data_IF_648832227629
#
_entry.id   IF_648832227629
#
_cell.length_a   1.000
_cell.length_b   1.000
_cell.length_c   1.000
_cell.angle_alpha   90.00
_cell.angle_beta   90.00
_cell.angle_gamma   90.00
#
_symmetry.space_group_name_H-M   'P 1'
#
loop_
_entity.id
_entity.type
_entity.pdbx_description
1 polymer ?
#
# COMPACT_ATOMS: atom_id res chain seq x y z
N UNK A 1 -17.06 -0.70 -3.09
CA UNK A 1 -17.74 -0.83 -1.91
C UNK A 1 -16.40 -1.77 -0.87
N UNK A 2 -15.49 -2.66 -0.88
CA UNK A 2 -14.61 -2.83 -0.04
C UNK A 2 -13.87 -1.82 0.44
N UNK A 3 -13.12 -1.27 -0.38
CA UNK A 3 -12.30 0.11 0.28
C UNK A 3 -12.98 1.03 1.45
N UNK A 4 -14.46 1.40 1.01
CA UNK A 4 -15.17 2.25 2.05
C UNK A 4 -15.14 1.72 3.67
N UNK A 5 -15.14 0.20 3.47
CA UNK A 5 -15.60 -0.63 4.36
C UNK A 5 -14.22 -0.54 5.20
N UNK A 6 -12.98 -0.27 4.55
CA UNK A 6 -11.48 -0.58 5.04
C UNK A 6 -11.30 0.84 5.86
N UNK A 7 -11.94 1.89 5.48
CA UNK A 7 -11.73 3.47 5.81
C UNK A 7 -12.48 2.93 7.37
N UNK A 8 -13.63 2.71 7.45
CA UNK A 8 -14.29 2.63 8.78
C UNK A 8 -13.63 1.26 9.56
N UNK A 9 -12.68 0.60 9.03
CA UNK A 9 -12.33 -0.52 9.74
C UNK A 9 -13.55 -1.50 10.13
N UNK A 10 -14.09 -1.92 8.76
CA UNK A 10 -15.16 -2.72 9.13
C UNK A 10 -14.44 -4.31 8.81
N UNK A 11 -14.71 -5.40 9.48
CA UNK A 11 -14.39 -6.74 9.05
C UNK A 11 -15.15 -7.36 8.12
N UNK A 12 -14.67 -7.86 7.21
CA UNK A 12 -15.06 -8.66 6.00
C UNK A 12 -14.65 -9.79 6.21
N UNK A 13 -15.69 -10.58 5.70
CA UNK A 13 -15.31 -12.31 5.36
C UNK A 13 -15.72 -12.77 4.34
N UNK A 14 -15.36 -13.82 3.63
CA UNK A 14 -15.19 -14.16 2.03
C UNK A 14 -16.54 -14.93 2.66
N UNK A 15 -17.57 -14.84 1.99
CA UNK A 15 -18.96 -16.38 1.81
C UNK A 15 -18.49 -17.55 0.65
N UNK A 16 -18.15 -18.74 0.43
CA UNK A 16 -18.20 -19.79 -0.29
C UNK A 16 -19.53 -19.69 -1.28
N UNK A 17 -19.54 -18.99 -2.42
CA UNK A 17 -20.51 -19.04 -3.65
C UNK A 17 -20.16 -20.34 -5.10
N UNK A 18 -20.69 -21.37 -4.45
CA UNK A 18 -20.51 -21.78 -6.08
C UNK A 18 -20.82 -21.50 -7.27
N UNK A 19 -20.43 -21.14 -8.07
CA UNK A 19 -20.77 -20.32 -9.78
C UNK A 19 -21.16 -21.26 -10.52
N UNK A 20 -22.64 -21.82 -10.73
CA UNK A 20 -23.08 -22.00 -11.89
C UNK A 20 -23.27 -21.24 -13.08
N UNK A 21 -22.29 -21.75 -13.96
CA UNK A 21 -22.12 -21.19 -15.17
C UNK A 21 -22.44 -22.52 -16.14
N UNK A 22 -23.54 -21.93 -17.06
CA UNK A 22 -24.42 -22.60 -18.10
C UNK A 22 -23.42 -22.37 -19.32
N UNK A 23 -23.96 -22.35 -20.61
CA UNK A 23 -23.47 -22.34 -21.66
C UNK A 23 -22.69 -20.85 -22.17
N UNK A 24 -22.62 -19.88 -21.19
CA UNK A 24 -23.14 -18.42 -21.61
C UNK A 24 -21.32 -18.17 -21.38
N UNK A 25 -21.04 -17.64 -23.17
CA UNK A 25 -19.66 -17.03 -22.93
C UNK A 25 -19.55 -15.60 -22.42
N UNK A 26 -18.48 -15.31 -21.89
CA UNK A 26 -18.09 -14.75 -21.17
C UNK A 26 -17.47 -13.04 -22.42
N UNK A 27 -18.07 -11.99 -22.22
CA UNK A 27 -17.81 -11.10 -23.11
C UNK A 27 -17.20 -10.35 -22.62
N UNK A 28 -16.23 -10.75 -21.62
CA UNK A 28 -14.71 -9.77 -20.78
C UNK A 28 -13.92 -10.02 -21.71
N UNK A 29 -13.59 -8.43 -22.03
CA UNK A 29 -12.05 -8.58 -22.67
C UNK A 29 -11.01 -8.14 -21.35
N UNK A 30 -10.10 -8.92 -21.57
CA UNK A 30 -9.48 -9.11 -20.06
C UNK A 30 -8.18 -7.70 -19.95
N UNK A 31 -7.58 -7.70 -21.59
CA UNK A 31 -6.75 -6.90 -22.05
C UNK A 31 -7.36 -5.89 -21.90
N UNK A 32 -8.23 -5.59 -22.13
CA UNK A 32 -9.31 -3.89 -22.46
C UNK A 32 -9.36 -3.53 -20.22
N UNK A 33 -9.70 -4.91 -19.98
CA UNK A 33 -10.60 -4.45 -18.38
C UNK A 33 -8.67 -4.17 -17.77
N UNK A 34 -8.04 -5.07 -17.23
CA UNK A 34 -7.17 -5.14 -16.45
C UNK A 34 -6.15 -3.77 -16.22
N UNK A 35 -6.07 -2.87 -17.66
CA UNK A 35 -5.37 -1.59 -17.21
C UNK A 35 -6.40 -0.63 -16.43
N UNK A 36 -7.76 -0.85 -16.74
CA UNK A 36 -8.83 0.12 -16.18
C UNK A 36 -9.07 -0.07 -14.71
N UNK A 37 -8.90 -1.49 -14.13
CA UNK A 37 -8.99 -2.30 -13.03
C UNK A 37 -7.94 -1.62 -11.74
N UNK A 38 -6.41 -2.11 -12.56
CA UNK A 38 -5.39 -1.31 -11.95
C UNK A 38 -5.33 0.08 -11.62
N UNK A 39 -5.70 0.83 -12.36
CA UNK A 39 -5.47 2.31 -12.67
C UNK A 39 -6.42 2.42 -11.13
N UNK A 40 -7.85 1.90 -11.49
CA UNK A 40 -9.08 1.88 -10.14
C UNK A 40 -8.91 1.66 -8.62
N UNK A 41 -7.93 0.26 -8.81
CA UNK A 41 -7.33 -0.12 -7.66
C UNK A 41 -6.11 1.05 -6.81
N UNK A 42 -5.23 1.40 -7.43
CA UNK A 42 -4.05 1.86 -7.49
C UNK A 42 -4.76 3.53 -6.80
N UNK A 43 -5.63 3.86 -7.63
CA UNK A 43 -6.53 4.97 -6.78
C UNK A 43 -7.26 5.04 -5.86
N UNK A 44 -7.39 4.06 -5.35
CA UNK A 44 -7.98 3.64 -4.14
C UNK A 44 -7.58 3.46 -2.43
N UNK A 45 -5.97 2.35 -3.35
CA UNK A 45 -4.81 1.99 -2.36
C UNK A 45 -4.43 3.24 -1.69
N UNK A 46 -3.79 4.69 -2.31
CA UNK A 46 -3.40 5.98 -2.06
C UNK A 46 -4.06 6.27 -1.42
N UNK A 47 -5.30 6.47 -1.83
CA UNK A 47 -6.53 6.96 -1.00
C UNK A 47 -6.99 6.28 0.55
N UNK A 48 -6.36 4.95 0.68
CA UNK A 48 -6.46 4.26 2.04
C UNK A 48 -5.68 4.70 2.67
N UNK A 49 -3.65 5.22 2.32
CA UNK A 49 -3.05 5.25 2.86
C UNK A 49 -2.99 6.40 3.39
N UNK A 50 -3.62 7.64 2.46
CA UNK A 50 -3.73 9.07 2.39
C UNK A 50 -4.67 9.10 4.06
N UNK A 51 -5.76 8.26 4.33
CA UNK A 51 -7.07 8.77 4.83
C UNK A 51 -6.55 8.03 6.65
N UNK A 52 -6.24 6.69 6.20
CA UNK A 52 -5.60 5.84 7.44
C UNK A 52 -4.16 6.15 7.95
N UNK A 53 -3.30 6.45 7.86
CA UNK A 53 -2.42 6.88 8.31
C UNK A 53 -1.93 8.21 8.31
N UNK A 54 -2.51 9.41 7.54
CA UNK A 54 -2.14 10.37 7.54
C UNK A 54 -3.00 11.54 8.30
N UNK A 55 -4.66 11.11 7.68
CA UNK A 55 -5.71 12.26 8.29
C UNK A 55 -6.46 11.71 9.74
N UNK A 56 -6.62 10.04 9.58
CA UNK A 56 -7.14 9.40 11.08
C UNK A 56 -6.43 8.80 11.90
N UNK A 57 -5.01 7.82 11.71
CA UNK A 57 -4.32 7.62 12.71
C UNK A 57 -2.80 8.18 12.20
N UNK A 58 -2.24 8.95 12.77
CA UNK A 58 -0.79 9.67 12.40
C UNK A 58 0.50 9.17 13.42
N UNK A 59 0.58 7.81 12.77
CA UNK A 59 1.31 6.46 13.62
C UNK A 59 2.88 6.45 13.13
N UNK A 60 3.90 6.11 13.92
CA UNK A 60 5.15 5.82 13.42
C UNK A 60 5.42 5.82 12.18
N UNK A 61 4.41 4.63 11.31
CA UNK A 61 4.11 4.18 10.02
C UNK A 61 3.60 5.08 8.99
N UNK A 62 3.39 6.17 9.14
CA UNK A 62 3.09 7.43 8.36
C UNK A 62 4.20 8.32 8.02
N UNK A 63 5.64 8.26 8.94
CA UNK A 63 6.79 8.66 8.63
C UNK A 63 7.86 7.69 7.80
N UNK A 64 7.41 6.13 7.92
CA UNK A 64 8.36 5.64 7.49
C UNK A 64 7.97 5.22 5.83
N UNK A 65 6.86 5.12 5.50
CA UNK A 65 6.55 5.61 3.73
C UNK A 65 7.39 6.57 3.22
N UNK A 66 7.13 7.62 3.33
CA UNK A 66 7.96 8.46 2.73
C UNK A 66 9.00 8.81 2.90
N UNK A 67 10.05 8.65 4.21
CA UNK A 67 10.89 8.80 4.54
C UNK A 67 12.00 7.48 3.37
N UNK A 68 11.32 6.33 3.77
CA UNK A 68 11.29 5.03 3.10
C UNK A 68 11.61 5.39 1.48
N UNK A 69 10.46 6.20 1.15
CA UNK A 69 10.72 6.14 -0.41
C UNK A 69 11.61 7.34 -0.84
N UNK A 70 11.97 8.36 0.13
CA UNK A 70 12.75 9.21 -0.70
C UNK A 70 14.52 8.57 -0.32
N UNK A 71 14.53 8.11 0.56
CA UNK A 71 15.43 7.00 0.74
C UNK A 71 16.19 6.29 -0.29
N UNK A 72 15.11 5.56 -0.72
CA UNK A 72 15.21 4.47 -1.70
C UNK A 72 15.42 5.20 -2.95
N UNK A 73 14.34 6.04 -3.47
CA UNK A 73 15.20 6.86 -5.03
C UNK A 73 15.82 7.60 -5.06
N UNK A 74 16.66 8.23 -3.64
CA UNK A 74 17.66 8.88 -3.39
C UNK A 74 19.30 8.28 -3.71
N UNK A 75 18.81 6.61 -3.05
CA UNK A 75 20.16 5.80 -3.73
C UNK A 75 20.01 5.40 -5.42
N UNK A 76 18.71 5.22 -5.42
CA UNK A 76 19.08 4.46 -6.92
C UNK A 76 19.26 5.70 -7.67
N UNK A 77 18.56 6.64 -7.52
CA UNK A 77 19.01 7.99 -8.63
C UNK A 77 20.61 8.58 -8.39
N UNK A 78 20.96 8.29 -7.60
CA UNK A 78 22.35 8.78 -7.22
C UNK A 78 23.34 7.28 -7.84
N UNK A 79 23.05 6.25 -7.47
CA UNK A 79 24.02 5.25 -8.08
C UNK A 79 23.95 4.93 -9.44
N UNK A 80 22.69 5.25 -10.08
CA UNK A 80 22.29 4.97 -11.38
C UNK A 80 22.96 6.36 -12.51
N UNK A 81 22.79 7.47 -11.81
CA UNK A 81 23.95 8.67 -12.47
C UNK A 81 25.10 8.39 -11.97
N UNK A 82 25.45 8.00 -11.41
CA UNK A 82 27.13 7.64 -11.06
C UNK A 82 27.60 6.61 -12.07
N UNK A 83 26.71 5.53 -12.17
CA UNK A 83 27.33 3.99 -12.94
C UNK A 83 27.16 4.69 -14.78
N UNK A 84 25.82 5.15 -14.55
CA UNK A 84 26.27 6.03 -16.51
C UNK A 84 27.17 6.83 -16.27
N UNK A 85 27.54 7.83 -15.55
CA UNK A 85 29.06 8.58 -15.85
C UNK A 85 30.18 7.90 -16.06
N UNK A 86 30.13 7.18 -14.90
CA UNK A 86 31.35 6.11 -14.52
C UNK A 86 31.80 5.55 -16.19
N UNK A 87 30.17 4.50 -16.77
CA UNK A 87 30.59 4.15 -18.08
C UNK A 87 30.80 4.85 -19.26
N UNK A 88 30.46 5.95 -18.91
CA UNK A 88 31.19 7.00 -20.04
C UNK A 88 32.18 7.58 -20.30
N UNK A 89 33.33 6.87 -19.11
CA UNK A 89 34.57 8.07 -19.22
C UNK A 89 35.28 6.55 -18.88
N UNK A 90 34.99 5.52 -18.71
CA UNK A 90 35.55 4.38 -17.97
C UNK A 90 36.40 3.81 -16.81
N UNK A 91 35.72 4.83 -16.34
CA UNK A 91 36.23 5.06 -14.65
C UNK A 91 35.18 4.01 -13.49
N UNK A 92 36.21 2.95 -13.23
CA UNK A 92 35.20 2.25 -11.97
C UNK A 92 34.79 2.76 -10.68
N UNK A 93 33.60 2.58 -10.04
CA UNK A 93 32.93 3.14 -9.12
C UNK A 93 34.21 2.39 -7.51
N UNK A 94 34.44 3.36 -6.70
CA UNK A 94 35.06 3.65 -5.86
C UNK A 94 33.73 2.79 -4.64
N UNK A 95 34.55 2.30 -4.25
CA UNK A 95 33.75 1.54 -2.62
C UNK A 95 33.07 2.25 -2.08
N UNK A 96 33.38 3.57 -1.55
CA UNK A 96 32.24 4.39 -1.01
C UNK A 96 31.33 4.92 -2.03
N UNK A 97 31.37 5.02 -3.50
CA UNK A 97 30.27 5.80 -3.73
C UNK A 97 28.99 4.45 -4.24
N UNK A 98 29.89 3.15 -4.36
CA UNK A 98 28.87 1.74 -4.16
C UNK A 98 27.80 2.19 -2.80
N UNK A 99 29.14 2.52 -1.55
CA UNK A 99 28.26 2.73 -0.16
C UNK A 99 26.91 3.66 -0.19
N UNK A 100 26.99 4.76 -0.73
CA UNK A 100 26.67 5.83 -0.52
C UNK A 100 25.16 5.75 -0.99
N UNK A 101 25.19 4.85 -2.39
CA UNK A 101 24.00 4.72 -3.34
C UNK A 101 23.09 3.78 -2.56
N UNK A 102 23.97 2.10 -2.07
CA UNK A 102 23.31 1.38 -1.58
C UNK A 102 23.20 1.32 -0.10
N UNK A 103 23.63 1.83 0.67
CA UNK A 103 23.29 2.09 2.31
C UNK A 103 22.08 3.13 2.09
N UNK A 104 21.78 4.27 1.52
CA UNK A 104 20.42 5.23 1.47
C UNK A 104 19.31 4.28 1.01
N UNK A 105 19.61 3.17 -0.27
CA UNK A 105 18.67 2.11 -1.02
C UNK A 105 18.05 1.20 0.18
N UNK A 106 18.98 0.48 1.19
CA UNK A 106 18.76 -0.51 1.59
C UNK A 106 17.95 -0.32 3.12
N UNK A 107 18.52 1.31 3.13
CA UNK A 107 17.72 1.79 4.46
C UNK A 107 16.28 1.88 4.02
N UNK A 108 15.87 2.63 2.82
CA UNK A 108 15.03 2.46 2.46
C UNK A 108 13.91 2.09 2.26
N UNK A 109 14.47 0.75 1.57
CA UNK A 109 13.82 -0.54 1.31
C UNK A 109 13.04 -0.73 2.96
N UNK A 110 14.35 -1.02 3.80
CA UNK A 110 13.59 -1.67 5.03
C UNK A 110 12.65 -0.96 5.50
N UNK A 111 12.74 0.68 5.64
CA UNK A 111 11.44 1.47 6.15
C UNK A 111 10.33 1.42 5.22
N UNK A 112 10.33 0.55 4.24
CA UNK A 112 9.28 0.33 3.38
C UNK A 112 8.26 -1.07 3.67
N UNK A 113 9.44 -2.11 4.21
CA UNK A 113 8.39 -3.48 4.71
C UNK A 113 8.71 -3.34 6.14
N UNK A 114 9.22 -2.19 6.68
CA UNK A 114 8.67 -2.20 7.96
C UNK A 114 7.02 -1.50 7.88
N UNK A 115 7.00 -0.48 7.04
CA UNK A 115 5.35 0.30 6.91
C UNK A 115 4.54 -0.77 6.44
N UNK A 116 4.63 -1.73 5.77
CA UNK A 116 4.06 -3.10 5.70
C UNK A 116 3.68 -4.04 6.14
N UNK A 117 4.58 -4.12 6.84
CA UNK A 117 4.56 -5.32 8.19
C UNK A 117 3.39 -4.37 8.89
N UNK A 118 3.30 -3.12 9.15
CA UNK A 118 2.61 -2.23 10.36
C UNK A 118 1.31 -2.34 9.40
N UNK A 119 1.02 -2.00 8.12
CA UNK A 119 0.06 -1.93 7.06
C UNK A 119 -0.95 -3.55 7.35
N UNK A 120 -0.18 -4.62 6.85
CA UNK A 120 -0.77 -5.90 7.48
C UNK A 120 -1.08 -6.23 8.69
N UNK A 121 -0.09 -6.02 9.26
CA UNK A 121 -1.06 -6.17 11.13
C UNK A 121 -2.10 -5.45 11.81
N UNK A 122 -2.27 -4.11 11.08
CA UNK A 122 -3.20 -3.11 11.34
C UNK A 122 -4.77 -3.28 10.83
N UNK A 123 -4.77 -4.63 10.07
CA UNK A 123 -6.33 -5.05 9.32
C UNK A 123 -7.28 -5.19 10.51
N UNK A 124 -8.42 -4.93 10.49
CA UNK A 124 -9.88 -4.82 11.17
C UNK A 124 -9.84 -6.65 12.24
N UNK A 125 -9.52 -6.83 13.23
CA UNK A 125 -10.15 -8.21 13.74
C UNK A 125 -11.21 -8.21 14.28
N UNK A 126 -12.20 -7.02 15.06
CA UNK A 126 -13.29 -6.92 16.01
C UNK A 126 -14.42 -6.35 14.64
N UNK A 127 -15.31 -7.07 14.66
CA UNK A 127 -16.78 -6.36 14.07
C UNK A 127 -17.66 -5.04 14.46
N UNK A 128 -17.41 -4.17 13.75
CA UNK A 128 -18.05 -3.07 14.17
C UNK A 128 -19.67 -3.05 14.80
N UNK A 129 -20.15 -3.84 14.03
CA UNK A 129 -21.57 -4.36 14.16
C UNK A 129 -22.42 -4.80 15.29
N UNK A 130 -21.34 -5.34 16.26
CA UNK A 130 -21.73 -5.50 17.33
C UNK A 130 -21.92 -4.21 18.76
N UNK A 131 -20.70 -3.51 18.49
CA UNK A 131 -20.96 -2.35 19.37
C UNK A 131 -21.77 -1.26 18.59
N UNK A 132 -22.00 -0.84 17.39
CA UNK A 132 -23.67 -0.32 16.58
C UNK A 132 -24.66 -0.51 17.69
N UNK A 133 -24.89 -1.76 17.63
CA UNK A 133 -26.23 -2.64 18.08
C UNK A 133 -26.01 -2.41 19.86
N UNK A 134 -25.10 -2.33 19.93
CA UNK A 134 -25.18 -2.13 21.72
C UNK A 134 -25.65 -0.88 21.86
N UNK A 135 -24.61 0.14 21.27
CA UNK A 135 -24.93 2.06 21.86
C UNK A 135 -26.46 1.96 21.11
N UNK A 136 -27.46 1.41 20.26
CA UNK A 136 -28.42 1.68 19.65
C UNK A 136 -29.33 1.07 20.77
N UNK A 137 -29.05 -0.09 21.57
CA UNK A 137 -29.56 -0.73 22.57
C UNK A 137 -29.83 0.56 23.72
N UNK A 138 -28.55 0.77 24.15
CA UNK A 138 -28.51 1.76 25.17
C UNK A 138 -28.53 3.46 25.24
N UNK A 139 -29.85 3.59 23.67
CA UNK A 139 -30.70 4.50 23.56
C UNK A 139 -29.61 5.72 23.61
N UNK A 140 -28.63 5.68 23.15
CA UNK A 140 -27.17 6.45 22.53
C UNK A 140 -27.82 7.03 21.10
N UNK A 141 -28.56 8.31 21.31
CA UNK A 141 -28.49 8.84 20.00
C UNK A 141 -26.82 8.74 18.71
N UNK A 142 -27.17 8.02 17.83
CA UNK A 142 -25.53 8.19 16.94
C UNK A 142 -25.26 9.12 16.76
N UNK A 143 -24.17 9.89 17.13
CA UNK A 143 -23.30 11.08 16.59
C UNK A 143 -23.88 10.77 14.86
#
# INVERSE_FOLDING_TARGET
MLFRLNIIRAVVIDIPMDAKYGDEQSNLKISKIVAEFAFKHLRNFVKRIIYNYYLRDLSLASFKLPLGLALMLGGAIFGLSRWVAGAHIGATATAGTVMLAALPFLAGLQLILAFLGYDISSAPRRPIHKSLRRAKLLGAETP
#
